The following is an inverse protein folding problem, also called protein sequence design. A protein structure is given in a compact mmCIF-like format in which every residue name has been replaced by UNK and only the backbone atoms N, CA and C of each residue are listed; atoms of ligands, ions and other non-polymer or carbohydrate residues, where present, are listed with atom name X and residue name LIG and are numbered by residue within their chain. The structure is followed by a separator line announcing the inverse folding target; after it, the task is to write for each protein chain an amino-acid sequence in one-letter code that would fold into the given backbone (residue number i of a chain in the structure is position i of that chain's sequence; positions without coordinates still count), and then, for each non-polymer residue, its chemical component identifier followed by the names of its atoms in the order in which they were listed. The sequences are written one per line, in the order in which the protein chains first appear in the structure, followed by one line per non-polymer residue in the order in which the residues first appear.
data_IF_725020995076
#
_entry.id   IF_725020995076
#
_cell.length_a   1.000
_cell.length_b   1.000
_cell.length_c   1.000
_cell.angle_alpha   90.00
_cell.angle_beta   90.00
_cell.angle_gamma   90.00
#
_symmetry.space_group_name_H-M   'P 1'
#
loop_
_entity.id
_entity.type
_entity.pdbx_description
1 polymer ?
#
# COMPACT_ATOMS: atom_id res chain seq x y z
N UNK A 1 2.95 -11.65 6.51
CA UNK A 1 1.59 -11.12 6.50
C UNK A 1 1.08 -10.57 7.61
N UNK A 2 1.97 -10.26 8.80
CA UNK A 2 1.49 -9.72 9.33
C UNK A 2 2.04 -8.47 10.05
N UNK A 3 2.59 -7.73 9.44
CA UNK A 3 3.59 -6.43 10.14
C UNK A 3 2.28 -5.24 9.69
N UNK A 4 1.67 -6.14 8.56
CA UNK A 4 0.47 -4.67 7.81
C UNK A 4 -0.60 -4.87 8.74
N UNK A 5 -0.89 -5.16 9.41
CA UNK A 5 -2.33 -5.09 10.23
C UNK A 5 -2.83 -4.37 11.66
N UNK A 6 -1.58 -3.86 11.74
CA UNK A 6 -2.00 -2.75 12.67
C UNK A 6 -2.39 -1.34 12.87
N UNK A 7 -2.18 -1.27 11.58
CA UNK A 7 -3.12 0.34 11.29
C UNK A 7 -3.92 0.04 9.98
N UNK A 8 -3.75 -1.24 9.35
CA UNK A 8 -4.77 -1.50 8.09
C UNK A 8 -5.86 -2.35 8.06
N UNK A 9 -7.12 -3.05 7.53
CA UNK A 9 -7.80 -4.03 7.60
C UNK A 9 -8.41 -4.01 6.04
N UNK A 10 -9.48 -5.32 5.91
CA UNK A 10 -9.71 -5.28 5.04
C UNK A 10 -11.78 -4.19 4.84
N UNK A 11 -11.69 -3.93 3.56
CA UNK A 11 -13.08 -3.25 3.67
C UNK A 11 -14.45 -2.73 4.84
N UNK A 12 -15.11 -1.85 5.04
CA UNK A 12 -16.15 -1.47 6.09
C UNK A 12 -16.87 -1.98 5.26
N UNK A 13 -17.69 -3.64 5.63
CA UNK A 13 -18.83 -3.80 5.73
C UNK A 13 -19.03 -4.18 4.08
N UNK A 14 -17.77 -4.58 3.07
CA UNK A 14 -17.35 -5.05 1.99
C UNK A 14 -17.92 -3.90 1.10
N UNK A 15 -18.05 -2.60 1.01
CA UNK A 15 -18.54 -1.30 0.72
C UNK A 15 -17.21 -1.02 -0.79
N UNK A 16 -17.08 -2.09 -1.81
CA UNK A 16 -16.18 -1.66 -2.68
C UNK A 16 -16.46 -0.79 -3.60
N UNK A 17 -16.02 0.69 -3.87
CA UNK A 17 -16.38 1.40 -5.20
C UNK A 17 -14.72 1.56 -5.91
N UNK A 18 -14.61 0.86 -6.88
CA UNK A 18 -14.15 0.63 -7.53
C UNK A 18 -14.12 -1.06 -8.76
N UNK A 19 -13.07 -0.87 -9.53
CA UNK A 19 -12.76 -2.44 -9.60
C UNK A 19 -11.62 -2.80 -9.24
N UNK A 20 -11.26 -4.09 -9.48
CA UNK A 20 -10.16 -4.50 -9.18
C UNK A 20 -8.89 -4.08 -9.79
N UNK A 21 -7.79 -3.12 -9.27
CA UNK A 21 -6.76 -2.78 -10.33
C UNK A 21 -5.45 -3.60 -10.92
N UNK A 22 -5.18 -3.63 -11.92
CA UNK A 22 -4.45 -4.87 -12.46
C UNK A 22 -2.74 -4.05 -12.31
N UNK A 23 -1.77 -4.36 -12.22
CA UNK A 23 -0.21 -3.96 -12.81
C UNK A 23 0.24 -5.12 -13.10
N UNK A 24 1.54 -5.13 -14.11
CA UNK A 24 2.20 -5.48 -14.89
C UNK A 24 3.59 -5.79 -14.44
N UNK A 25 4.32 -6.48 -12.91
CA UNK A 25 5.26 -6.40 -12.19
C UNK A 25 6.42 -6.88 -12.91
N UNK A 26 6.58 -6.98 -14.69
CA UNK A 26 7.86 -7.32 -15.21
C UNK A 26 8.40 -8.97 -14.79
N UNK A 27 7.47 -9.67 -14.55
CA UNK A 27 7.80 -11.23 -13.89
C UNK A 27 7.51 -12.15 -15.20
N UNK A 28 6.96 -11.85 -16.22
CA UNK A 28 6.49 -12.99 -17.05
C UNK A 28 5.17 -13.47 -16.98
N UNK A 29 4.32 -12.65 -16.08
CA UNK A 29 2.62 -12.97 -15.82
C UNK A 29 1.73 -11.90 -17.04
N UNK A 30 2.69 -10.73 -17.06
CA UNK A 30 1.60 -9.88 -17.50
C UNK A 30 0.87 -9.15 -16.92
N UNK A 31 -0.19 -8.23 -17.51
CA UNK A 31 -1.35 -7.52 -16.11
C UNK A 31 -1.91 -8.63 -15.27
N UNK A 32 -1.90 -8.47 -13.54
CA UNK A 32 -2.05 -9.66 -13.00
C UNK A 32 -2.98 -8.96 -12.16
N UNK A 33 -4.60 -9.13 -11.63
CA UNK A 33 -4.87 -8.42 -10.57
C UNK A 33 -4.61 -8.31 -9.38
N UNK A 34 -4.79 -7.52 -8.31
CA UNK A 34 -3.96 -7.21 -7.28
C UNK A 34 -4.99 -8.41 -6.10
N UNK A 35 -3.57 -8.88 -5.66
CA UNK A 35 -4.34 -9.96 -4.39
C UNK A 35 -5.17 -9.90 -3.27
N UNK A 36 -4.71 -8.42 -2.84
CA UNK A 36 -5.36 -8.13 -1.83
C UNK A 36 -5.57 -6.62 -1.67
N UNK A 37 -6.42 -5.84 -1.10
CA UNK A 37 -6.47 -4.31 -1.01
C UNK A 37 -6.72 -4.21 0.81
N UNK A 38 -5.82 -3.31 1.12
CA UNK A 38 -6.09 -3.04 2.57
C UNK A 38 -6.12 -1.62 2.50
N UNK A 39 -7.03 -1.29 4.03
CA UNK A 39 -7.43 0.47 4.27
C UNK A 39 -7.12 0.87 6.06
N UNK A 40 -6.65 1.58 5.80
CA UNK A 40 -6.33 2.19 7.26
C UNK A 40 -7.03 2.12 8.07
N UNK A 41 -7.24 0.97 9.12
CA UNK A 41 -7.73 0.85 10.32
C UNK A 41 -8.27 1.56 11.48
N UNK A 42 -6.96 2.65 11.83
CA UNK A 42 -7.00 3.58 13.17
C UNK A 42 -6.99 2.62 14.43
N UNK A 43 -6.32 1.51 14.25
CA UNK A 43 -6.39 0.62 15.18
C UNK A 43 -7.32 0.05 15.59
N UNK A 44 -8.67 0.00 15.05
CA UNK A 44 -9.44 -0.70 15.14
C UNK A 44 -10.13 -1.54 13.68
N UNK A 45 -9.78 -2.72 13.64
CA UNK A 45 -10.27 -3.00 12.19
C UNK A 45 -11.49 -3.45 11.74
N UNK A 46 -12.57 -3.17 13.09
CA UNK A 46 -13.82 -3.00 12.99
C UNK A 46 -14.92 -2.53 12.92
N UNK A 47 -14.28 -1.17 13.09
CA UNK A 47 -15.17 0.18 13.21
C UNK A 47 -13.90 1.62 12.35
N UNK A 48 -13.12 1.21 12.39
CA UNK A 48 -11.49 1.94 12.11
C UNK A 48 -11.50 2.48 10.73
N UNK A 49 -11.86 1.24 9.91
CA UNK A 49 -12.08 1.06 8.33
C UNK A 49 -13.41 1.74 8.01
N UNK A 50 -14.61 2.03 9.26
CA UNK A 50 -15.43 3.02 8.47
C UNK A 50 -15.05 4.38 8.96
N UNK A 51 -14.38 4.63 9.63
CA UNK A 51 -13.67 6.32 9.93
C UNK A 51 -12.78 6.49 8.82
N UNK A 52 -12.08 5.78 8.63
CA UNK A 52 -11.01 6.01 7.30
C UNK A 52 -12.39 6.53 5.96
N UNK A 53 -13.34 6.42 5.89
CA UNK A 53 -14.58 6.79 4.85
C UNK A 53 -15.00 8.02 5.27
N UNK A 54 -14.49 8.28 6.74
CA UNK A 54 -15.28 9.62 7.11
C UNK A 54 -14.01 10.36 7.18
N UNK A 55 -12.83 10.18 7.47
CA UNK A 55 -11.41 11.48 7.25
C UNK A 55 -10.15 10.95 6.31
N UNK A 56 -10.50 9.84 5.78
CA UNK A 56 -9.73 9.66 4.57
C UNK A 56 -8.57 9.07 5.11
N UNK A 57 -7.47 8.41 4.70
CA UNK A 57 -6.86 7.47 4.98
C UNK A 57 -5.39 6.77 4.02
N UNK A 58 -4.48 5.96 4.53
CA UNK A 58 -3.87 5.12 3.76
C UNK A 58 -4.50 3.80 3.48
N UNK A 59 -4.34 3.87 1.96
CA UNK A 59 -4.96 2.53 0.85
C UNK A 59 -3.41 2.14 0.07
N UNK A 60 -3.98 0.70 0.10
CA UNK A 60 -3.00 0.00 -0.45
C UNK A 60 -3.32 -1.36 -1.10
N UNK A 61 -2.72 -1.56 -2.19
CA UNK A 61 -3.14 -2.79 -3.10
C UNK A 61 -1.60 -3.31 -2.87
N UNK A 62 -1.92 -4.79 -2.90
CA UNK A 62 -0.65 -5.89 -2.49
C UNK A 62 -0.70 -6.67 -4.17
N UNK A 63 0.28 -6.60 -4.61
CA UNK A 63 0.71 -7.41 -5.94
C UNK A 63 1.76 -8.33 -5.10
N UNK A 64 2.10 -9.98 -5.54
CA UNK A 64 2.77 -10.71 -5.52
C UNK A 64 3.67 -11.22 -6.68
N UNK A 65 4.86 -11.11 -6.48
CA UNK A 65 5.61 -11.02 -7.47
C UNK A 65 6.26 -12.83 -8.12
N UNK A 66 5.62 -13.87 -8.77
CA UNK A 66 5.43 -14.89 -8.73
C UNK A 66 5.61 -15.45 -10.26
N UNK A 67 5.85 -14.47 -11.52
CA UNK A 67 6.04 -15.10 -12.98
C UNK A 67 7.43 -15.28 -13.12
N UNK A 68 7.37 -16.58 -14.51
CA UNK A 68 8.36 -17.56 -14.46
C UNK A 68 9.63 -16.55 -14.94
N UNK A 69 9.84 -14.96 -14.87
CA UNK A 69 11.26 -14.70 -15.69
C UNK A 69 11.51 -13.96 -13.94
N UNK A 70 10.72 -13.79 -13.64
CA UNK A 70 10.97 -12.89 -11.92
C UNK A 70 10.41 -13.56 -11.05
N UNK A 71 10.73 -14.75 -10.17
CA UNK A 71 10.18 -15.22 -8.84
C UNK A 71 10.84 -15.18 -7.26
N UNK A 72 10.56 -13.77 -7.50
CA UNK A 72 11.43 -13.52 -5.83
C UNK A 72 10.40 -13.47 -4.83
N UNK A 73 9.35 -13.56 -4.98
CA UNK A 73 8.25 -13.47 -4.07
C UNK A 73 7.83 -12.50 -3.33
N UNK A 74 8.52 -11.20 -3.34
CA UNK A 74 8.16 -10.50 -3.17
C UNK A 74 6.60 -9.50 -2.99
N UNK A 75 6.80 -8.86 -2.31
CA UNK A 75 5.25 -7.82 -2.43
C UNK A 75 5.59 -6.25 -2.77
N UNK A 76 4.63 -6.21 -4.15
CA UNK A 76 4.61 -4.61 -4.12
C UNK A 76 3.68 -4.41 -3.64
N UNK A 77 3.78 -3.19 -3.16
CA UNK A 77 2.60 -2.27 -2.52
C UNK A 77 2.23 -1.01 -3.44
N UNK A 78 1.09 -0.93 -4.11
CA UNK A 78 0.58 0.56 -4.60
C UNK A 78 0.13 0.79 -3.39
N UNK A 79 0.84 1.83 -2.97
CA UNK A 79 -0.28 3.20 -1.80
C UNK A 79 -0.37 4.31 -1.83
N UNK A 80 -1.61 4.45 -1.76
CA UNK A 80 -1.88 6.33 -2.14
C UNK A 80 -2.85 6.55 -0.69
N UNK A 81 -2.56 7.63 -0.32
CA UNK A 81 -3.50 8.42 0.47
C UNK A 81 -5.02 8.52 -0.28
N UNK A 82 -6.19 8.55 0.71
CA UNK A 82 -7.42 8.62 -0.06
C UNK A 82 -8.11 9.53 1.00
N UNK A 83 -8.03 11.15 0.31
CA UNK A 83 -9.58 11.77 1.08
C UNK A 83 -10.60 11.37 1.66
N UNK A 84 -11.59 12.26 2.28
CA UNK A 84 -12.46 11.89 2.99
C UNK A 84 -13.79 11.45 2.14
N UNK A 85 -14.99 11.70 2.38
CA UNK A 85 -16.50 11.12 1.93
C UNK A 85 -16.74 12.78 1.42
N UNK A 86 -16.19 13.81 1.70
CA UNK A 86 -16.72 15.01 1.44
C UNK A 86 -16.00 15.18 0.17
N UNK A 87 -14.87 14.47 0.21
CA UNK A 87 -14.06 14.73 -1.17
C UNK A 87 -14.67 13.50 -2.42
N UNK A 88 -15.22 12.36 -1.45
CA UNK A 88 -15.52 11.30 -2.96
C UNK A 88 -14.61 10.03 -2.88
N UNK A 89 -13.70 10.55 -1.77
CA UNK A 89 -12.78 9.45 -2.19
C UNK A 89 -11.55 9.73 -2.97
N UNK A 90 -11.34 10.64 -3.78
CA UNK A 90 -10.59 10.95 -4.18
C UNK A 90 -9.06 10.79 -3.85
N UNK A 91 -8.11 10.40 -4.26
CA UNK A 91 -6.54 10.11 -3.88
C UNK A 91 -6.25 11.78 -3.92
N UNK A 92 -5.55 11.94 -2.74
CA UNK A 92 -4.74 13.61 -2.12
C UNK A 92 -4.06 14.05 -2.89
N UNK A 93 -4.04 15.03 -3.65
CA UNK A 93 -2.54 15.67 -4.11
C UNK A 93 -1.74 15.54 -3.62
N UNK A 94 -0.59 14.42 -4.56
CA UNK A 94 0.41 13.95 -4.13
C UNK A 94 0.39 12.42 -3.40
N UNK A 95 -1.10 11.83 -3.18
CA UNK A 95 -1.20 11.28 -2.20
C UNK A 95 -0.70 9.67 -2.60
N UNK A 96 -0.02 9.52 -3.71
CA UNK A 96 0.96 8.26 -3.35
C UNK A 96 2.08 8.16 -2.85
N UNK A 97 2.78 9.38 -3.16
CA UNK A 97 4.15 9.76 -2.44
C UNK A 97 4.02 9.98 -0.54
N UNK A 98 3.14 10.72 -0.60
CA UNK A 98 2.61 10.95 0.98
C UNK A 98 1.97 9.59 1.59
N UNK A 99 0.77 8.94 0.69
CA UNK A 99 0.70 7.62 1.60
C UNK A 99 1.89 6.73 1.81
N UNK A 100 2.96 6.15 0.29
CA UNK A 100 4.40 5.71 0.37
C UNK A 100 4.88 5.51 1.77
N UNK A 101 5.07 7.55 1.84
CA UNK A 101 5.91 8.20 3.08
C UNK A 101 5.57 7.36 4.56
N UNK A 102 4.01 7.71 4.67
CA UNK A 102 3.25 7.75 5.56
C UNK A 102 3.41 6.07 6.03
N UNK A 103 3.54 5.01 5.33
CA UNK A 103 3.53 3.60 5.59
C UNK A 103 4.74 3.22 5.46
N UNK A 104 5.37 3.52 4.95
CA UNK A 104 7.15 3.52 5.43
C UNK A 104 7.17 4.00 6.70
N UNK A 105 6.91 5.52 7.24
CA UNK A 105 7.62 5.77 8.63
C UNK A 105 6.62 4.62 9.67
N UNK A 106 5.45 4.77 9.17
CA UNK A 106 5.18 3.58 10.35
C UNK A 106 5.25 2.14 10.44
N UNK A 107 5.56 1.94 8.93
CA UNK A 107 6.52 0.43 9.28
C UNK A 107 7.57 0.01 9.84
N UNK A 108 8.47 1.50 9.61
CA UNK A 108 9.94 1.39 10.70
C UNK A 108 9.64 2.20 11.93
N UNK A 109 8.97 2.38 12.39
CA UNK A 109 8.57 3.23 13.98
C UNK A 109 8.52 2.33 14.93
N UNK A 110 10.21 1.96 15.30
CA UNK A 110 10.17 0.66 16.46
C UNK A 110 10.33 -0.44 16.39
N UNK A 111 10.03 -1.56 17.29
CA UNK A 111 10.15 -2.87 16.79
C UNK A 111 8.80 -3.55 16.94
N UNK A 112 7.83 -3.67 15.87
CA UNK A 112 6.46 -4.02 15.80
C UNK A 112 6.75 -5.81 16.36
N UNK A 113 5.41 -5.88 16.93
CA UNK A 113 5.12 -7.17 17.76
C UNK A 113 4.14 -7.43 17.46
N UNK A 114 3.81 -8.48 16.57
CA UNK A 114 2.16 -9.13 16.58
C UNK A 114 2.49 -11.06 16.57
N UNK A 115 0.94 -11.61 17.40
CA UNK A 115 1.23 -12.43 17.62
C UNK A 115 2.86 -13.62 18.33
N UNK A 116 2.82 -12.44 19.40
CA UNK A 116 4.24 -13.20 19.95
C UNK A 116 5.19 -12.69 19.28
N UNK A 117 5.37 -12.24 17.67
CA UNK A 117 6.06 -12.21 17.02
C UNK A 117 7.09 -10.79 17.32
N UNK A 118 8.32 -10.34 17.15
CA UNK A 118 9.29 -9.00 17.45
C UNK A 118 9.72 -9.39 15.81
N UNK A 119 9.58 -7.95 14.92
CA UNK A 119 9.75 -7.53 13.39
C UNK A 119 10.79 -6.15 13.71
N UNK A 120 12.14 -6.73 12.79
CA UNK A 120 12.42 -5.42 12.57
C UNK A 120 12.36 -5.42 11.27
N UNK A 121 12.14 -3.87 10.83
CA UNK A 121 11.73 -3.27 9.26
C UNK A 121 12.66 -2.36 9.27
N UNK A 122 13.47 -2.26 7.47
CA UNK A 122 14.91 -1.59 7.46
C UNK A 122 13.89 -1.09 6.06
N UNK A 123 14.20 0.44 5.74
CA UNK A 123 14.07 1.06 4.70
C UNK A 123 14.93 1.15 3.71
N UNK A 124 14.99 1.30 2.54
CA UNK A 124 15.73 1.83 1.46
C UNK A 124 15.10 2.32 0.31
N UNK A 125 15.34 3.79 -0.05
CA UNK A 125 14.58 4.61 -1.14
C UNK A 125 15.56 4.09 -2.23
N UNK A 126 14.77 3.60 -3.03
CA UNK A 126 14.91 3.14 -4.76
C UNK A 126 14.93 4.33 -5.61
N UNK A 127 15.83 5.30 -5.61
CA UNK A 127 15.94 6.51 -6.22
C UNK A 127 15.54 6.42 -7.70
N UNK A 128 15.14 6.92 -8.37
CA UNK A 128 14.07 7.28 -9.75
C UNK A 128 14.28 6.00 -10.40
N UNK A 129 13.61 4.74 -9.92
CA UNK A 129 13.55 3.78 -10.22
C UNK A 129 12.35 3.49 -11.07
N UNK A 130 11.32 4.36 -11.32
CA UNK A 130 10.05 4.84 -12.06
C UNK A 130 10.02 5.75 -12.21
N UNK A 131 9.50 6.27 -13.57
CA UNK A 131 9.19 7.56 -14.29
C UNK A 131 8.58 8.46 -13.47
N UNK A 132 9.11 9.58 -12.97
CA UNK A 132 8.33 11.03 -12.43
C UNK A 132 7.52 11.37 -13.10
N UNK A 133 6.37 11.97 -12.51
CA UNK A 133 5.11 12.69 -12.64
C UNK A 133 3.67 11.84 -12.83
N UNK A 134 3.19 12.13 -13.89
CA UNK A 134 1.61 11.82 -14.08
C UNK A 134 1.54 10.79 -14.75
N UNK A 135 2.37 10.32 -16.01
CA UNK A 135 2.40 9.38 -16.90
C UNK A 135 1.95 7.89 -16.81
N UNK A 136 0.76 7.55 -17.04
CA UNK A 136 0.21 6.46 -16.52
C UNK A 136 0.41 5.99 -15.31
N UNK A 137 0.53 7.12 -14.63
CA UNK A 137 -0.27 6.79 -12.76
C UNK A 137 -1.32 7.02 -12.64
N UNK A 138 -2.30 6.04 -12.14
CA UNK A 138 -3.89 6.30 -12.51
C UNK A 138 -4.23 7.59 -11.26
N UNK A 139 -5.34 8.42 -11.80
CA UNK A 139 -5.78 9.65 -11.46
C UNK A 139 -4.54 10.55 -12.09
N UNK A 140 -3.93 10.52 -12.81
CA UNK A 140 -3.05 11.46 -13.10
C UNK A 140 -2.68 12.16 -12.42
N UNK A 141 -2.38 11.35 -11.03
CA UNK A 141 -1.21 12.25 -9.81
C UNK A 141 0.36 11.79 -10.27
N UNK A 142 1.08 13.14 -9.95
CA UNK A 142 2.40 13.11 -9.96
C UNK A 142 2.88 12.14 -9.01
N UNK A 143 3.78 11.33 -9.39
CA UNK A 143 5.01 11.08 -8.52
C UNK A 143 6.25 11.17 -8.42
N UNK A 144 7.46 11.34 -7.38
CA UNK A 144 8.48 11.34 -7.44
C UNK A 144 9.22 10.53 -8.44
N UNK A 145 8.88 9.54 -8.40
CA UNK A 145 9.47 8.56 -9.34
C UNK A 145 10.54 7.51 -8.10
N UNK A 146 10.34 7.92 -7.26
CA UNK A 146 10.83 6.67 -5.83
C UNK A 146 10.23 5.57 -5.69
N UNK A 147 10.88 4.24 -5.03
CA UNK A 147 10.40 2.86 -4.56
C UNK A 147 11.01 2.86 -2.75
N UNK A 148 9.88 2.46 -2.31
CA UNK A 148 10.67 2.18 -1.09
C UNK A 148 10.73 0.69 -0.91
N UNK A 149 12.24 0.07 -0.83
CA UNK A 149 12.48 -1.33 -0.25
C UNK A 149 12.53 -1.50 1.16
N UNK A 150 10.96 -2.83 1.42
CA UNK A 150 11.13 -2.82 2.95
C UNK A 150 11.71 -4.16 3.07
N UNK A 151 12.45 -4.59 3.75
CA UNK A 151 12.67 -5.59 4.26
C UNK A 151 12.66 -6.01 5.92
N UNK A 152 11.90 -6.96 5.88
CA UNK A 152 11.68 -7.61 7.22
C UNK A 152 11.74 -8.58 7.57
N UNK A 153 12.52 -8.41 8.91
CA UNK A 153 13.23 -9.97 9.46
C UNK A 153 12.24 -10.43 10.62
N UNK A 154 12.26 -11.57 11.09
CA UNK A 154 10.81 -11.76 12.18
C UNK A 154 12.11 -12.45 13.20
N UNK A 155 11.66 -12.40 14.39
CA UNK A 155 12.85 -12.91 15.51
C UNK A 155 11.52 -14.41 15.98
#
# INVERSE_FOLDING_TARGET
MNLILWTSSTECLGIHLGGPQSANLGDGNGFVNQTMELRQDFGDALLGTCLETLEGGNHFRVFRQNGSEANSGALFLAVSQEEDLAESHTIAPNGYDVGRDAFVGNATQGSPSFGGKTYTVQAETLAGVMPSGAAGVNHDIAIDGNAILLTVTID
#
